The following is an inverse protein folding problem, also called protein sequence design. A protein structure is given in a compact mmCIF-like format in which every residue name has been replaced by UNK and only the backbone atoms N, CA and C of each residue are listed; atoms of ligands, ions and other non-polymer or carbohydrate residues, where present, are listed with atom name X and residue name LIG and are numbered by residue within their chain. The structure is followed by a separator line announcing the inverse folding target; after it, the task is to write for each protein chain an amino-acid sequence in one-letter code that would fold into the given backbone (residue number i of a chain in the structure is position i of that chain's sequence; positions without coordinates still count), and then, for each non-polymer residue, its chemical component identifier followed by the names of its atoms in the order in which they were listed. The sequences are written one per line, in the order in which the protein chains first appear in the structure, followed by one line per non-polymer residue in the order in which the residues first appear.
data_IF_155582240717
#
_entry.id   IF_155582240717
#
_cell.length_a   1.000
_cell.length_b   1.000
_cell.length_c   1.000
_cell.angle_alpha   90.00
_cell.angle_beta   90.00
_cell.angle_gamma   90.00
#
_symmetry.space_group_name_H-M   'P 1'
#
loop_
_entity.id
_entity.type
_entity.pdbx_description
1 polymer ?
#
# COMPACT_ATOMS: atom_id res chain seq x y z
N UNK A 1 -34.67 18.42 21.25
CA UNK A 1 -33.47 17.41 21.54
C UNK A 1 -32.79 16.76 20.28
N UNK A 2 -31.81 17.33 20.23
CA UNK A 2 -31.04 16.53 18.78
C UNK A 2 -30.11 15.85 19.35
N UNK A 3 -30.41 14.60 19.03
CA UNK A 3 -29.49 13.40 19.43
C UNK A 3 -28.19 13.47 18.60
N UNK A 4 -27.28 13.98 19.52
CA UNK A 4 -26.10 13.73 18.90
C UNK A 4 -25.52 12.53 18.79
N UNK A 5 -24.69 12.09 17.14
CA UNK A 5 -24.41 10.67 16.77
C UNK A 5 -23.22 10.26 17.99
N UNK A 6 -23.39 8.97 18.33
CA UNK A 6 -22.38 8.54 18.90
C UNK A 6 -21.30 8.72 18.24
N UNK A 7 -19.88 9.47 19.03
CA UNK A 7 -18.69 9.97 18.76
C UNK A 7 -17.87 8.78 18.80
N UNK A 8 -17.93 7.51 18.02
CA UNK A 8 -16.80 6.32 18.22
C UNK A 8 -15.40 6.82 18.00
N UNK A 9 -14.66 7.22 19.27
CA UNK A 9 -13.24 7.93 19.04
C UNK A 9 -12.61 6.87 19.19
N UNK A 10 -12.23 6.69 17.82
CA UNK A 10 -11.00 6.12 17.37
C UNK A 10 -9.80 6.38 18.30
N UNK A 11 -9.32 5.20 18.79
CA UNK A 11 -7.80 5.65 19.49
C UNK A 11 -6.54 5.38 18.86
N UNK A 12 -6.13 5.46 17.87
CA UNK A 12 -5.46 5.74 17.05
C UNK A 12 -5.86 6.26 15.93
N UNK A 13 -5.28 7.36 15.22
CA UNK A 13 -5.33 7.87 13.54
C UNK A 13 -3.96 7.52 13.29
N UNK A 14 -4.09 7.23 11.94
CA UNK A 14 -3.12 6.96 11.08
C UNK A 14 -3.13 7.27 9.37
N UNK A 15 -2.27 8.39 9.27
CA UNK A 15 -1.89 9.30 8.12
C UNK A 15 -0.98 8.52 7.34
N UNK A 16 -1.62 8.41 6.00
CA UNK A 16 -0.88 7.10 5.40
C UNK A 16 -0.12 8.35 3.99
N UNK A 17 0.95 8.65 4.06
CA UNK A 17 1.79 8.81 2.63
C UNK A 17 1.54 8.07 1.84
N UNK A 18 0.53 7.96 0.74
CA UNK A 18 0.89 7.08 -0.58
C UNK A 18 1.91 7.48 -1.12
N UNK A 19 3.06 7.36 -1.58
CA UNK A 19 3.65 8.53 -2.84
C UNK A 19 3.57 7.62 -3.98
N UNK A 20 4.29 8.01 -5.31
CA UNK A 20 4.33 7.10 -6.18
C UNK A 20 5.73 6.41 -6.41
N UNK A 21 6.95 6.78 -5.43
CA UNK A 21 8.16 5.77 -5.41
C UNK A 21 7.96 4.92 -4.01
N UNK A 22 7.76 5.78 -3.28
CA UNK A 22 7.43 5.14 -1.84
C UNK A 22 6.63 5.70 -1.01
N UNK A 23 6.37 4.79 0.07
CA UNK A 23 4.84 4.81 0.55
C UNK A 23 5.24 4.66 1.94
N UNK A 24 3.91 5.11 3.33
CA UNK A 24 4.89 5.45 4.64
C UNK A 24 3.70 5.55 5.28
N UNK A 25 3.52 5.20 6.40
CA UNK A 25 2.74 6.50 7.70
C UNK A 25 3.24 6.64 8.60
N UNK A 26 2.62 7.35 9.45
CA UNK A 26 2.63 8.38 10.97
C UNK A 26 1.47 7.71 11.48
N UNK A 27 2.07 7.83 13.29
CA UNK A 27 0.43 7.74 13.67
C UNK A 27 0.37 8.75 14.89
N UNK A 28 -1.05 8.82 15.14
CA UNK A 28 -0.78 9.33 16.58
C UNK A 28 -2.23 8.28 17.57
N UNK A 29 -2.09 8.52 19.14
CA UNK A 29 -3.28 8.19 19.52
C UNK A 29 -4.19 9.44 20.25
N UNK A 30 -5.51 9.24 19.87
CA UNK A 30 -6.21 9.90 20.51
C UNK A 30 -6.36 10.46 22.01
N UNK A 31 -5.56 10.53 22.67
CA UNK A 31 -5.02 10.57 24.01
C UNK A 31 -4.42 11.20 23.56
N UNK A 32 -3.42 11.61 23.14
CA UNK A 32 -2.12 12.39 23.10
C UNK A 32 -1.69 13.16 21.26
N UNK A 33 -2.34 13.60 20.83
CA UNK A 33 -2.65 13.74 19.32
C UNK A 33 -1.08 14.69 18.82
N UNK A 34 -0.38 15.24 19.64
CA UNK A 34 0.74 15.82 19.09
C UNK A 34 2.17 14.82 19.04
N UNK A 35 1.86 13.95 19.72
CA UNK A 35 2.80 12.97 19.70
C UNK A 35 3.02 11.84 18.85
N UNK A 36 3.97 11.92 17.96
CA UNK A 36 3.69 11.94 16.32
C UNK A 36 4.53 10.50 16.20
N UNK A 37 4.10 9.14 15.75
CA UNK A 37 4.66 8.28 15.46
C UNK A 37 5.25 7.86 13.99
N UNK A 38 6.16 8.16 13.80
CA UNK A 38 6.88 7.56 12.12
C UNK A 38 7.02 5.76 12.09
N UNK A 39 6.42 5.31 11.15
CA UNK A 39 6.82 3.87 10.86
C UNK A 39 8.22 3.78 10.22
N UNK A 40 9.30 3.16 10.89
CA UNK A 40 10.60 3.31 10.55
C UNK A 40 10.86 1.63 10.82
N UNK A 41 10.28 0.56 11.12
CA UNK A 41 10.61 -0.82 10.59
C UNK A 41 10.03 -1.46 9.31
N UNK A 42 10.61 -1.57 8.66
CA UNK A 42 9.95 -2.50 6.84
C UNK A 42 10.45 -3.75 6.98
N UNK A 43 9.68 -4.55 6.92
CA UNK A 43 10.07 -6.10 5.93
C UNK A 43 10.97 -5.88 4.59
N UNK A 44 11.97 -6.57 4.87
CA UNK A 44 13.17 -6.90 3.70
C UNK A 44 14.11 -5.06 3.58
N UNK A 45 13.65 -4.33 4.80
CA UNK A 45 14.03 -3.03 4.60
C UNK A 45 15.91 -3.31 5.05
N UNK A 46 17.00 -2.99 4.87
CA UNK A 46 18.26 -2.68 4.99
C UNK A 46 18.47 -2.65 6.43
N UNK A 47 19.18 -3.69 7.23
CA UNK A 47 19.04 -3.46 9.09
C UNK A 47 19.90 -2.81 9.35
N UNK A 48 19.50 -1.69 9.89
CA UNK A 48 20.18 -0.49 10.39
C UNK A 48 20.40 0.96 9.99
N UNK A 49 19.41 0.79 8.70
CA UNK A 49 18.87 1.98 7.95
C UNK A 49 17.58 1.93 8.06
N UNK A 50 17.28 3.54 9.08
CA UNK A 50 15.66 4.01 9.60
C UNK A 50 15.21 4.56 8.24
N UNK A 51 14.59 3.62 7.13
CA UNK A 51 13.90 3.96 5.88
C UNK A 51 12.12 4.35 6.73
N UNK A 52 12.38 5.67 6.73
CA UNK A 52 10.83 5.95 6.54
C UNK A 52 9.55 5.64 5.72
N UNK A 53 9.60 5.13 4.64
CA UNK A 53 8.99 4.79 3.68
C UNK A 53 9.30 2.96 3.25
N UNK A 54 8.46 3.05 2.07
CA UNK A 54 8.67 1.45 2.08
C UNK A 54 8.68 1.39 0.02
N UNK A 55 8.93 0.93 -1.01
CA UNK A 55 8.27 1.17 -1.70
C UNK A 55 7.18 1.08 -2.75
N UNK A 56 6.46 2.04 -3.53
CA UNK A 56 5.25 1.20 -3.51
C UNK A 56 5.10 0.38 -4.33
N UNK A 57 5.17 -0.28 -4.06
CA UNK A 57 5.31 -1.98 -4.69
C UNK A 57 4.16 -3.12 -4.33
N UNK A 58 3.22 -3.56 -4.78
CA UNK A 58 2.34 -4.71 -4.58
C UNK A 58 2.57 -5.89 -5.24
N UNK A 59 2.71 -6.90 -5.03
CA UNK A 59 2.75 -8.42 -5.14
C UNK A 59 1.15 -9.37 -5.27
N UNK A 60 0.67 -9.46 -6.40
CA UNK A 60 -0.75 -10.37 -6.34
C UNK A 60 -0.55 -11.69 -7.07
N UNK A 61 -0.72 -12.80 -6.09
CA UNK A 61 -0.37 -13.77 -6.29
C UNK A 61 -1.38 -14.02 -7.71
N UNK A 62 -1.41 -15.11 -9.05
CA UNK A 62 -2.29 -15.23 -10.05
C UNK A 62 -3.51 -15.36 -10.01
N UNK A 63 -4.21 -15.26 -9.04
CA UNK A 63 -5.97 -15.63 -8.43
C UNK A 63 -5.55 -14.32 -8.10
N UNK A 64 -5.22 -13.08 -7.84
CA UNK A 64 -5.28 -11.48 -7.94
C UNK A 64 -4.94 -11.48 -6.34
N UNK A 65 -4.92 -12.31 -5.41
CA UNK A 65 -5.19 -12.73 -3.98
C UNK A 65 -3.77 -11.45 -3.62
N UNK A 66 -4.01 -10.86 -2.20
CA UNK A 66 -2.90 -10.13 -1.88
C UNK A 66 -1.54 -11.39 -1.03
N UNK A 67 -0.22 -11.02 -1.74
CA UNK A 67 0.94 -11.70 -1.59
C UNK A 67 1.65 -10.97 -0.64
N UNK A 68 2.32 -9.77 -1.20
CA UNK A 68 3.24 -9.15 -0.25
C UNK A 68 2.87 -7.26 -0.37
N UNK A 69 3.39 -6.49 -0.06
CA UNK A 69 3.55 -5.08 -0.40
C UNK A 69 5.27 -4.56 -0.06
N UNK A 70 5.45 -3.40 -0.98
CA UNK A 70 7.05 -2.88 0.05
C UNK A 70 8.06 -4.00 -0.83
N UNK A 71 9.25 -3.92 0.25
CA UNK A 71 10.90 -4.32 -0.56
C UNK A 71 10.34 -5.95 -0.25
N UNK A 72 9.56 -6.06 -0.08
CA UNK A 72 9.25 -7.66 0.33
C UNK A 72 8.22 -8.31 -1.12
N UNK A 73 7.19 -7.15 -1.62
CA UNK A 73 6.75 -7.37 -2.63
C UNK A 73 7.89 -7.30 -3.99
N UNK A 74 9.24 -6.18 -3.75
CA UNK A 74 9.46 -6.36 -4.46
C UNK A 74 10.69 -7.48 -4.61
N UNK A 75 11.73 -8.01 -3.52
CA UNK A 75 12.13 -9.09 -3.80
C UNK A 75 11.52 -10.56 -3.84
N UNK A 76 10.55 -10.48 -3.44
CA UNK A 76 9.82 -12.18 -4.09
C UNK A 76 9.58 -11.86 -5.63
N UNK A 77 8.82 -11.22 -6.39
CA UNK A 77 8.97 -10.92 -7.27
C UNK A 77 10.06 -11.12 -8.11
N UNK A 78 10.89 -10.57 -7.77
CA UNK A 78 12.33 -10.27 -8.83
C UNK A 78 13.25 -12.17 -8.45
N UNK A 79 12.47 -12.79 -7.06
CA UNK A 79 13.24 -14.03 -6.73
C UNK A 79 12.45 -15.21 -7.50
N UNK A 80 11.42 -14.94 -8.42
CA UNK A 80 10.21 -15.76 -9.32
C UNK A 80 11.11 -16.21 -10.04
N UNK A 81 11.19 -17.60 -10.67
CA UNK A 81 11.41 -18.24 -11.77
C UNK A 81 10.64 -17.41 -12.74
N UNK A 82 11.57 -16.75 -14.18
CA UNK A 82 10.86 -16.42 -14.93
C UNK A 82 9.50 -16.77 -15.75
N UNK A 83 9.37 -18.21 -16.05
CA UNK A 83 7.93 -18.53 -16.53
C UNK A 83 7.06 -18.46 -15.35
N UNK A 84 7.08 -18.60 -14.14
CA UNK A 84 5.91 -18.19 -13.34
C UNK A 84 5.94 -16.88 -12.60
N UNK A 85 7.26 -15.87 -13.15
CA UNK A 85 6.41 -14.72 -12.96
C UNK A 85 5.59 -14.15 -13.90
N UNK A 86 5.55 -14.35 -14.94
CA UNK A 86 4.10 -14.43 -16.00
C UNK A 86 3.04 -14.12 -15.59
N UNK A 87 2.87 -15.10 -14.55
CA UNK A 87 1.69 -15.40 -14.07
C UNK A 87 0.89 -14.47 -12.92
N UNK A 88 1.72 -14.03 -12.56
CA UNK A 88 1.98 -12.77 -11.09
C UNK A 88 1.55 -11.54 -11.52
N UNK A 89 0.52 -11.10 -10.91
CA UNK A 89 0.86 -9.62 -10.49
C UNK A 89 1.58 -8.51 -10.11
N UNK A 90 2.57 -8.09 -10.38
CA UNK A 90 3.68 -7.51 -9.93
C UNK A 90 3.15 -5.56 -10.42
N UNK A 91 3.20 -4.99 -9.43
CA UNK A 91 2.59 -3.46 -9.56
C UNK A 91 3.85 -2.47 -8.92
N UNK A 92 4.49 -1.79 -9.73
CA UNK A 92 5.15 -0.69 -9.28
C UNK A 92 4.72 0.79 -10.09
N UNK A 93 4.98 2.21 -9.16
CA UNK A 93 4.75 3.16 -9.66
C UNK A 93 3.42 3.24 -9.84
N UNK A 94 2.24 2.49 -9.57
CA UNK A 94 1.44 2.63 -10.48
C UNK A 94 0.32 3.68 -9.89
N UNK A 95 0.67 4.58 -9.04
CA UNK A 95 0.30 5.80 -9.02
C UNK A 95 0.48 7.42 -9.97
N UNK A 96 1.67 6.95 -10.97
CA UNK A 96 1.67 7.73 -11.86
C UNK A 96 0.53 7.66 -12.79
N UNK A 97 0.60 6.09 -13.16
CA UNK A 97 -0.70 5.59 -14.15
C UNK A 97 -2.05 6.41 -13.63
N UNK A 98 -2.55 6.57 -12.65
CA UNK A 98 -3.49 7.52 -12.04
C UNK A 98 -3.44 8.48 -12.60
N UNK A 99 -2.19 9.52 -12.27
CA UNK A 99 -2.09 10.59 -12.81
C UNK A 99 -1.56 11.42 -13.70
N UNK A 100 -1.54 10.22 -15.04
CA UNK A 100 -1.27 10.78 -16.50
C UNK A 100 -2.56 10.40 -16.87
N UNK A 101 -3.69 10.17 -16.21
CA UNK A 101 -5.00 9.91 -17.11
C UNK A 101 -6.48 10.82 -16.90
N UNK A 102 -6.56 11.16 -17.61
CA UNK A 102 -7.34 12.72 -17.89
C UNK A 102 -9.50 12.29 -17.41
N UNK A 103 -9.37 10.91 -17.27
CA UNK A 103 -10.97 10.45 -17.34
C UNK A 103 -11.07 9.33 -16.23
N UNK A 104 -10.51 9.69 -15.54
CA UNK A 104 -10.28 8.52 -13.87
C UNK A 104 -11.68 8.23 -14.02
N UNK A 105 -11.82 7.05 -13.77
CA UNK A 105 -13.42 6.47 -13.76
C UNK A 105 -13.08 5.06 -12.79
N UNK A 106 -14.28 4.60 -11.52
CA UNK A 106 -14.04 3.32 -10.92
C UNK A 106 -13.40 2.18 -12.01
N UNK A 107 -13.72 2.38 -13.11
CA UNK A 107 -13.52 1.16 -14.47
C UNK A 107 -12.15 1.94 -14.74
N UNK A 108 -11.28 2.48 -14.11
CA UNK A 108 -10.26 2.84 -14.47
C UNK A 108 -9.04 1.24 -13.85
N UNK A 109 -8.50 0.69 -15.25
CA UNK A 109 -7.41 -0.41 -15.15
C UNK A 109 -6.25 0.05 -15.03
N UNK A 110 -5.56 -0.69 -14.09
CA UNK A 110 -3.50 -0.70 -14.36
C UNK A 110 -3.48 -1.65 -14.63
N UNK A 111 -2.22 -2.04 -15.82
CA UNK A 111 -1.40 -2.98 -16.16
C UNK A 111 -0.47 -2.99 -15.22
N UNK A 112 -0.06 -4.57 -14.85
CA UNK A 112 0.88 -5.31 -14.07
C UNK A 112 2.35 -5.27 -15.35
N UNK A 113 3.11 -5.56 -14.64
CA UNK A 113 4.69 -5.59 -15.35
C UNK A 113 4.61 -6.70 -16.36
N UNK A 114 3.86 -7.88 -16.27
CA UNK A 114 3.54 -8.81 -17.12
C UNK A 114 2.77 -8.28 -18.08
N UNK A 115 2.23 -7.31 -18.08
CA UNK A 115 0.94 -6.87 -19.16
C UNK A 115 -0.55 -7.15 -18.80
N UNK A 116 -0.90 -7.88 -17.80
CA UNK A 116 -1.75 -8.20 -17.57
C UNK A 116 -2.68 -7.10 -16.81
N UNK A 117 -4.06 -6.96 -16.79
CA UNK A 117 -4.68 -5.84 -16.28
C UNK A 117 -5.91 -6.18 -15.01
N UNK A 118 -5.83 -5.21 -14.04
CA UNK A 118 -6.14 -4.91 -12.68
C UNK A 118 -7.29 -3.97 -13.00
N UNK A 119 -8.20 -4.02 -11.88
CA UNK A 119 -9.00 -2.50 -11.54
C UNK A 119 -8.16 -1.60 -10.64
N UNK A 120 -7.60 -0.34 -10.75
CA UNK A 120 -7.07 0.44 -10.09
C UNK A 120 -8.22 0.40 -8.60
N UNK A 121 -9.06 0.32 -8.43
CA UNK A 121 -9.75 -0.08 -7.20
C UNK A 121 -9.23 -1.10 -6.42
N UNK A 122 -9.28 -2.05 -7.02
CA UNK A 122 -8.56 -3.15 -6.50
C UNK A 122 -7.23 -3.49 -5.81
N UNK A 123 -5.92 -2.53 -6.32
CA UNK A 123 -4.82 -2.63 -6.31
C UNK A 123 -4.70 -1.21 -5.13
N UNK A 124 -5.73 -0.42 -5.64
CA UNK A 124 -4.92 0.92 -4.34
C UNK A 124 -6.06 -0.05 -2.72
N UNK A 125 -7.09 -0.97 -2.92
CA UNK A 125 -8.18 -1.62 -1.72
C UNK A 125 -6.30 -2.49 -1.22
N UNK A 126 -6.11 -3.39 -1.86
CA UNK A 126 -5.18 -4.24 -1.47
C UNK A 126 -3.70 -2.94 -0.71
N UNK A 127 -3.26 -2.30 -1.63
CA UNK A 127 -2.28 -1.71 -0.98
C UNK A 127 -2.88 -0.61 0.39
N UNK A 128 -3.89 -0.30 0.68
CA UNK A 128 -4.46 0.76 2.35
C UNK A 128 -4.89 -0.69 3.05
N UNK A 129 -5.13 -2.20 2.69
CA UNK A 129 -5.43 -2.94 3.33
C UNK A 129 -4.24 -3.15 4.35
N UNK A 130 -3.24 -3.47 3.66
CA UNK A 130 -1.82 -3.62 3.96
C UNK A 130 -1.52 -2.38 5.62
N UNK A 131 -1.49 -1.05 4.52
CA UNK A 131 -1.32 -0.24 5.81
C UNK A 131 -1.80 -0.64 7.32
N UNK A 132 -3.45 -0.75 6.91
CA UNK A 132 -4.00 -0.80 7.81
C UNK A 132 -3.73 -1.76 8.94
N UNK A 133 -3.50 -3.18 8.38
CA UNK A 133 -3.30 -4.47 9.21
C UNK A 133 -2.12 -4.37 10.16
N UNK A 134 -0.94 -3.73 9.17
CA UNK A 134 0.72 -3.13 9.53
C UNK A 134 0.65 -1.91 10.51
N UNK A 135 -0.22 -0.83 10.50
CA UNK A 135 -0.27 0.18 11.73
C UNK A 135 -1.55 -0.68 12.72
N UNK A 136 -1.63 -1.61 13.01
CA UNK A 136 -2.72 -2.80 14.27
C UNK A 136 -2.11 -3.71 14.64
N UNK A 137 -0.52 -3.84 13.96
CA UNK A 137 0.16 -5.06 15.14
C UNK A 137 1.37 -4.15 16.01
#
# INVERSE_FOLDING_TARGET
EARSPPTTSFAVVVAIDFGTTSSGYAFSFSSDPEAIHMMRKWEGGDPGVANQKTPTSLLLTPDGAFHSFGYTARDCYHDLDPEEARDWFYFEKFKMKIHSTSDLTLRTELEAVNGKKMQALEVFAHALRFFKQHAVQ
#
